data_IF_415807987047
#
_entry.id   IF_415807987047
#
_cell.length_a   1.000
_cell.length_b   1.000
_cell.length_c   1.000
_cell.angle_alpha   90.00
_cell.angle_beta   90.00
_cell.angle_gamma   90.00
#
_symmetry.space_group_name_H-M   'P 1'
#
loop_
_entity.id
_entity.type
_entity.pdbx_description
1 polymer ?
#
# COMPACT_ATOMS: atom_id res chain seq x y z
N UNK A 1 -0.47 16.89 19.56
CA UNK A 1 0.45 17.04 18.46
C UNK A 1 1.64 16.47 18.03
N UNK A 2 1.47 16.62 16.91
CA UNK A 2 2.72 16.10 15.93
C UNK A 2 3.94 15.57 16.54
N UNK A 3 4.16 17.07 16.98
CA UNK A 3 5.77 16.92 17.69
C UNK A 3 5.88 15.77 18.91
N UNK A 4 5.08 15.89 19.67
CA UNK A 4 4.72 14.69 20.97
C UNK A 4 4.96 13.57 20.37
N UNK A 5 4.55 13.36 19.06
CA UNK A 5 5.04 12.02 18.41
C UNK A 5 5.85 11.59 17.65
N UNK A 6 6.38 12.59 17.12
CA UNK A 6 7.73 12.42 16.58
C UNK A 6 9.21 12.33 17.68
N UNK A 7 8.78 13.23 18.43
CA UNK A 7 9.82 13.08 19.98
C UNK A 7 9.87 11.23 20.47
N UNK A 8 8.54 10.76 20.66
CA UNK A 8 8.35 9.79 20.95
C UNK A 8 9.01 8.40 20.38
N UNK A 9 8.85 8.61 19.09
CA UNK A 9 9.04 7.75 18.08
C UNK A 9 10.70 7.78 17.68
N UNK A 10 11.22 8.79 18.11
CA UNK A 10 12.55 8.91 18.18
C UNK A 10 13.24 8.55 19.12
N UNK A 11 13.42 8.63 20.37
CA UNK A 11 13.28 7.67 21.69
C UNK A 11 13.03 6.44 21.38
N UNK A 12 11.71 6.05 21.27
CA UNK A 12 11.63 4.38 20.85
C UNK A 12 12.81 3.75 19.92
N UNK A 13 13.08 4.82 18.98
CA UNK A 13 14.31 4.37 17.67
C UNK A 13 15.66 4.42 18.74
N UNK A 14 15.98 5.25 18.83
CA UNK A 14 17.33 5.24 20.05
C UNK A 14 17.44 4.01 20.81
N UNK A 15 17.06 4.02 21.87
CA UNK A 15 16.65 3.53 22.68
C UNK A 15 16.75 1.32 22.31
N UNK A 16 15.99 1.17 20.60
CA UNK A 16 15.98 -0.01 20.47
C UNK A 16 17.50 -0.73 19.89
N UNK A 17 17.77 -1.69 20.32
CA UNK A 17 19.06 -2.47 20.25
C UNK A 17 18.85 -3.59 19.42
N UNK A 18 17.53 -4.11 18.55
CA UNK A 18 17.84 -5.16 17.40
C UNK A 18 18.39 -4.29 16.31
N UNK A 19 18.89 -5.19 15.53
CA UNK A 19 19.14 -4.63 13.90
C UNK A 19 18.06 -4.16 13.03
N UNK A 20 16.65 -4.99 13.40
CA UNK A 20 15.60 -5.02 12.53
C UNK A 20 14.38 -3.75 13.51
N UNK A 21 13.59 -3.04 12.90
CA UNK A 21 12.31 -2.30 13.64
C UNK A 21 11.75 -3.45 14.18
N UNK A 22 11.08 -3.26 15.79
CA UNK A 22 10.46 -3.99 16.68
C UNK A 22 9.06 -4.95 16.04
N UNK A 23 8.79 -4.39 15.09
CA UNK A 23 7.36 -4.69 14.57
C UNK A 23 8.03 -6.41 13.42
N UNK A 24 9.40 -6.15 13.07
CA UNK A 24 9.55 -6.82 11.96
C UNK A 24 10.39 -7.87 12.39
N UNK A 25 11.21 -8.09 13.35
CA UNK A 25 12.04 -8.54 14.88
C UNK A 25 10.65 -9.65 15.15
N UNK A 26 9.42 -9.34 15.67
CA UNK A 26 8.34 -10.13 16.07
C UNK A 26 7.76 -11.09 15.10
N UNK A 27 7.89 -10.05 13.58
CA UNK A 27 6.82 -10.96 12.44
C UNK A 27 8.00 -11.91 12.36
N UNK A 28 9.60 -11.71 12.41
CA UNK A 28 10.82 -12.89 11.67
C UNK A 28 10.60 -13.76 13.48
N UNK A 29 10.34 -13.40 13.92
CA UNK A 29 10.30 -14.57 15.25
C UNK A 29 8.94 -15.59 15.24
N UNK A 30 7.61 -15.04 14.70
CA UNK A 30 6.60 -15.62 14.75
C UNK A 30 6.96 -17.14 13.16
N UNK A 31 7.56 -16.25 12.34
CA UNK A 31 7.75 -17.09 10.78
C UNK A 31 9.07 -17.79 11.39
N UNK A 32 9.53 -17.79 12.33
CA UNK A 32 10.57 -18.94 12.60
C UNK A 32 9.95 -20.10 13.21
N UNK A 33 9.06 -19.75 14.03
CA UNK A 33 8.28 -20.80 14.90
C UNK A 33 7.29 -21.61 13.87
N UNK A 34 6.98 -20.80 13.09
CA UNK A 34 5.92 -21.49 11.91
C UNK A 34 6.42 -22.30 11.01
N UNK A 35 7.48 -22.17 10.86
CA UNK A 35 8.90 -22.72 9.76
C UNK A 35 9.50 -23.67 10.50
N UNK A 36 9.73 -23.99 11.73
CA UNK A 36 10.47 -24.96 12.53
C UNK A 36 10.69 -26.00 11.62
N UNK A 37 9.59 -27.08 11.39
CA UNK A 37 9.42 -28.03 10.69
C UNK A 37 9.53 -28.61 9.38
N UNK A 38 10.21 -27.32 8.89
CA UNK A 38 9.99 -27.68 7.19
C UNK A 38 11.65 -28.38 6.71
N UNK A 39 11.36 -28.92 5.89
CA UNK A 39 12.34 -29.42 4.98
C UNK A 39 12.88 -28.47 4.35
N UNK A 40 14.17 -28.32 3.53
CA UNK A 40 15.13 -27.70 2.94
C UNK A 40 16.08 -28.87 1.97
N UNK A 41 16.00 -28.37 0.79
CA UNK A 41 16.69 -29.07 -0.23
C UNK A 41 17.70 -28.13 -1.59
N UNK A 42 18.48 -28.13 -1.16
CA UNK A 42 19.66 -26.76 -2.18
C UNK A 42 19.32 -27.58 -3.15
N UNK A 43 19.74 -26.48 -4.09
CA UNK A 43 18.89 -27.00 -5.76
C UNK A 43 20.70 -26.23 -6.76
N UNK A 44 21.29 -25.20 -5.80
CA UNK A 44 21.99 -24.14 -6.16
C UNK A 44 22.68 -23.53 -4.58
N UNK A 45 24.03 -22.61 -5.15
CA UNK A 45 24.61 -21.79 -3.99
C UNK A 45 23.61 -21.00 -3.45
N UNK A 46 22.53 -20.48 -4.27
CA UNK A 46 21.38 -19.48 -3.94
C UNK A 46 20.03 -20.11 -3.96
N UNK A 47 19.55 -20.94 -4.38
CA UNK A 47 18.83 -21.13 -4.54
C UNK A 47 17.99 -22.45 -3.87
N UNK A 48 17.04 -22.65 -3.33
CA UNK A 48 16.74 -23.89 -2.56
C UNK A 48 15.53 -24.46 -2.88
N UNK A 49 14.77 -25.30 -2.35
CA UNK A 49 13.02 -26.12 -2.45
C UNK A 49 12.70 -26.33 -1.01
N UNK A 50 11.97 -25.76 -0.58
CA UNK A 50 11.61 -25.51 1.02
C UNK A 50 10.10 -26.44 0.97
N UNK A 51 10.21 -27.51 1.54
CA UNK A 51 8.82 -28.45 2.18
C UNK A 51 8.41 -28.43 3.31
N UNK A 52 6.98 -28.84 3.29
CA UNK A 52 6.45 -28.69 4.74
C UNK A 52 5.51 -27.97 5.04
N UNK A 53 5.31 -26.86 4.06
CA UNK A 53 3.75 -26.09 4.45
C UNK A 53 2.82 -26.80 3.23
N UNK A 54 2.26 -25.83 2.90
CA UNK A 54 0.59 -25.86 2.07
C UNK A 54 1.17 -26.81 0.74
N UNK A 55 2.30 -26.24 0.32
CA UNK A 55 2.94 -26.45 -0.94
C UNK A 55 3.95 -25.81 -1.08
N UNK A 56 5.13 -26.58 -1.84
CA UNK A 56 6.63 -27.00 -1.85
C UNK A 56 6.89 -25.22 -2.42
N UNK A 57 7.81 -24.60 -2.16
CA UNK A 57 8.67 -23.50 -2.62
C UNK A 57 9.84 -23.21 -2.65
N UNK A 58 10.04 -22.68 -4.04
CA UNK A 58 11.08 -22.04 -4.34
C UNK A 58 11.75 -20.86 -3.69
N UNK A 59 12.57 -20.88 -3.17
CA UNK A 59 13.47 -19.30 -2.70
C UNK A 59 14.18 -19.44 -3.49
N UNK A 60 14.99 -18.50 -3.46
CA UNK A 60 15.62 -17.57 -4.59
C UNK A 60 16.42 -16.58 -3.46
N UNK A 61 17.57 -16.90 -2.80
CA UNK A 61 18.48 -16.16 -1.11
C UNK A 61 19.16 -14.59 -2.08
N UNK A 62 19.62 -14.81 -3.34
CA UNK A 62 20.23 -13.90 -3.94
C UNK A 62 19.57 -12.60 -4.87
N UNK A 63 18.22 -13.02 -5.25
CA UNK A 63 17.32 -12.59 -5.59
C UNK A 63 16.35 -11.57 -4.71
N UNK A 64 16.39 -12.30 -3.40
CA UNK A 64 15.53 -12.29 -1.96
C UNK A 64 14.19 -12.24 -2.87
N UNK A 65 14.02 -13.41 -3.06
CA UNK A 65 12.37 -13.80 -3.97
C UNK A 65 11.90 -15.28 -3.23
N UNK A 66 10.70 -15.53 -3.22
CA UNK A 66 10.27 -16.83 -3.17
C UNK A 66 8.73 -17.35 -3.45
N UNK A 67 8.24 -18.29 -4.54
CA UNK A 67 7.48 -18.61 -5.50
C UNK A 67 6.13 -18.13 -4.54
N UNK A 68 6.30 -18.13 -2.82
CA UNK A 68 4.96 -17.58 -2.13
C UNK A 68 4.62 -16.33 -2.44
N UNK A 69 5.70 -15.45 -3.12
CA UNK A 69 5.43 -14.22 -3.46
C UNK A 69 5.66 -13.00 -2.38
N UNK A 70 5.77 -13.48 -0.96
CA UNK A 70 5.43 -12.85 0.35
C UNK A 70 6.97 -12.05 0.16
N UNK A 71 7.98 -12.53 -0.08
CA UNK A 71 9.40 -12.06 0.09
C UNK A 71 10.01 -10.74 -0.80
N UNK A 72 9.53 -11.13 -2.25
CA UNK A 72 9.75 -10.20 -2.93
C UNK A 72 8.53 -9.19 -2.95
N UNK A 73 7.56 -9.60 -2.59
CA UNK A 73 6.31 -7.71 -2.25
C UNK A 73 6.76 -6.89 -1.45
N UNK A 74 7.18 -7.80 0.04
CA UNK A 74 6.70 -7.62 1.49
C UNK A 74 8.19 -7.03 1.68
N UNK A 75 9.58 -7.74 1.04
CA UNK A 75 10.79 -7.38 1.22
C UNK A 75 11.03 -7.76 2.79
N UNK A 76 10.24 -8.73 3.24
CA UNK A 76 10.27 -9.12 4.38
C UNK A 76 10.69 -10.85 4.49
N UNK A 77 11.56 -11.43 4.86
CA UNK A 77 11.63 -12.86 4.31
C UNK A 77 10.12 -13.30 5.31
N UNK A 78 9.83 -14.68 4.30
CA UNK A 78 8.74 -15.06 4.81
C UNK A 78 9.53 -16.43 5.26
N UNK A 79 8.53 -17.86 6.00
CA UNK A 79 8.99 -18.78 6.80
C UNK A 79 9.99 -19.25 6.17
N UNK A 80 9.78 -19.31 4.57
CA UNK A 80 10.01 -20.25 3.53
C UNK A 80 11.66 -19.31 3.57
N UNK A 81 11.95 -18.45 2.92
CA UNK A 81 12.70 -18.07 2.82
C UNK A 81 14.00 -17.30 4.35
N UNK A 82 13.27 -17.48 5.31
CA UNK A 82 13.38 -17.38 6.56
C UNK A 82 14.73 -19.00 6.93
N UNK A 83 14.04 -20.35 6.30
CA UNK A 83 14.27 -21.80 6.96
C UNK A 83 15.38 -21.57 5.76
N UNK A 84 15.04 -21.18 4.82
CA UNK A 84 16.12 -21.40 3.77
C UNK A 84 17.35 -20.80 3.81
N UNK A 85 17.16 -19.72 4.56
CA UNK A 85 18.45 -18.67 4.87
C UNK A 85 19.92 -19.15 6.14
N UNK A 86 18.71 -19.99 6.91
CA UNK A 86 18.93 -20.40 8.42
C UNK A 86 20.00 -21.75 8.11
N UNK A 87 19.14 -22.54 6.78
CA UNK A 87 20.00 -23.43 6.33
C UNK A 87 21.81 -23.55 5.72
N UNK A 88 21.45 -22.34 5.34
CA UNK A 88 23.07 -22.00 5.27
C UNK A 88 23.39 -21.27 6.18
N UNK A 89 23.35 -20.62 7.21
CA UNK A 89 23.83 -19.98 8.30
C UNK A 89 23.70 -18.39 8.14
N UNK A 90 22.93 -18.03 7.47
CA UNK A 90 22.48 -16.99 6.84
C UNK A 90 21.65 -15.84 8.10
N UNK A 91 22.33 -15.09 8.69
CA UNK A 91 20.61 -14.55 9.49
C UNK A 91 19.59 -13.74 8.91
N UNK A 92 18.09 -13.86 9.25
CA UNK A 92 17.41 -12.98 8.94
C UNK A 92 17.39 -11.42 8.94
N UNK A 93 18.30 -10.79 9.31
CA UNK A 93 18.25 -9.51 9.30
C UNK A 93 19.33 -8.65 8.11
N UNK A 94 20.41 -9.77 7.97
CA UNK A 94 21.34 -9.85 6.35
C UNK A 94 20.23 -9.55 5.62
N UNK A 95 19.18 -10.42 5.01
CA UNK A 95 18.37 -11.07 3.78
C UNK A 95 17.00 -9.99 4.18
N UNK A 96 17.04 -8.85 5.00
CA UNK A 96 15.73 -7.95 5.28
C UNK A 96 16.26 -7.22 4.55
N UNK A 97 15.40 -6.11 3.79
CA UNK A 97 15.37 -4.99 3.20
C UNK A 97 15.63 -3.57 4.24
N UNK A 98 17.35 -2.83 3.54
CA UNK A 98 17.32 -1.64 4.33
C UNK A 98 16.43 -1.01 5.17
N UNK A 99 15.18 -0.68 4.43
CA UNK A 99 14.01 -0.05 4.62
C UNK A 99 13.61 -0.79 6.50
N UNK A 100 13.75 -1.91 6.87
CA UNK A 100 12.80 -2.14 7.83
C UNK A 100 14.23 -2.11 9.19
N UNK A 101 15.29 -1.68 8.95
CA UNK A 101 16.51 -1.59 9.60
C UNK A 101 16.37 -0.52 10.76
N UNK A 102 17.05 -1.38 11.69
CA UNK A 102 16.75 0.08 12.85
C UNK A 102 17.53 0.95 12.76
N UNK A 103 19.05 1.32 11.92
CA UNK A 103 18.98 2.14 11.14
C UNK A 103 18.67 3.24 10.19
N UNK A 104 17.58 2.63 9.29
CA UNK A 104 16.98 3.55 8.59
C UNK A 104 15.90 3.74 9.45
N UNK A 105 15.39 2.85 10.75
CA UNK A 105 14.17 3.73 11.46
C UNK A 105 14.86 5.07 12.25
N UNK A 106 16.40 5.41 12.57
CA UNK A 106 16.50 6.24 13.45
C UNK A 106 16.79 7.17 12.31
N UNK A 107 17.58 7.11 10.97
CA UNK A 107 17.54 8.65 10.19
C UNK A 107 15.97 8.86 9.84
N UNK A 108 14.56 8.10 9.71
CA UNK A 108 14.13 8.87 9.83
C UNK A 108 13.24 9.92 10.32
N UNK A 109 13.81 9.77 11.84
CA UNK A 109 13.25 10.26 12.89
C UNK A 109 14.16 11.00 13.67
N UNK A 110 15.32 11.27 12.88
CA UNK A 110 16.57 11.87 13.40
C UNK A 110 16.20 13.64 13.17
N UNK A 111 15.03 13.84 12.45
CA UNK A 111 15.15 15.73 12.26
C UNK A 111 14.09 15.62 12.96
N UNK A 112 13.81 17.12 13.75
CA UNK A 112 12.53 17.65 14.26
C UNK A 112 11.76 18.35 13.63
N UNK A 113 10.38 18.06 13.99
CA UNK A 113 9.41 18.65 13.24
C UNK A 113 9.36 20.14 14.30
N UNK A 114 9.59 21.29 13.45
CA UNK A 114 9.33 22.74 14.18
C UNK A 114 8.12 23.02 14.07
N UNK A 115 7.26 23.88 15.28
CA UNK A 115 5.99 24.40 14.79
C UNK A 115 6.48 25.27 14.48
N UNK A 116 5.13 26.00 13.07
CA UNK A 116 5.25 27.10 12.40
C UNK A 116 5.28 28.21 13.57
N UNK A 117 5.75 28.92 13.75
CA UNK A 117 5.75 30.36 14.75
C UNK A 117 4.45 31.21 14.36
N UNK A 118 4.38 31.78 13.14
CA UNK A 118 3.56 32.58 12.64
C UNK A 118 1.87 31.84 12.79
N UNK A 119 0.98 32.30 13.23
CA UNK A 119 -0.57 31.91 13.30
C UNK A 119 -1.01 31.89 11.57
N UNK A 120 -1.58 30.82 10.85
CA UNK A 120 -1.84 30.35 9.66
C UNK A 120 -2.38 32.07 8.55
N UNK A 121 -3.08 32.77 9.56
CA UNK A 121 -4.07 33.83 9.17
C UNK A 121 -3.31 34.93 9.03
N UNK A 122 -1.51 34.88 9.67
CA UNK A 122 -0.91 35.94 9.29
C UNK A 122 0.86 35.65 8.37
N UNK A 123 0.47 34.34 7.16
CA UNK A 123 1.12 33.88 6.41
C UNK A 123 1.11 34.79 5.25
N UNK A 124 2.06 35.36 4.77
CA UNK A 124 2.22 35.59 3.64
C UNK A 124 2.36 34.89 1.89
N UNK A 125 1.66 34.94 2.04
CA UNK A 125 1.59 34.00 0.41
C UNK A 125 1.82 34.82 -0.67
N UNK A 126 3.40 34.50 -1.80
CA UNK A 126 3.76 35.31 -2.49
C UNK A 126 3.04 35.40 -3.85
N UNK A 127 2.80 36.91 -4.48
CA UNK A 127 1.52 36.50 -5.30
C UNK A 127 2.15 35.19 -6.58
N UNK A 128 2.98 35.06 -6.92
CA UNK A 128 3.24 33.88 -8.11
C UNK A 128 2.22 31.94 -7.24
N UNK A 129 2.28 32.28 -5.92
CA UNK A 129 1.58 31.48 -5.49
C UNK A 129 -0.33 31.25 -5.22
N UNK A 130 -0.75 32.28 -5.17
CA UNK A 130 -1.62 33.33 -4.62
C UNK A 130 -2.73 33.64 -5.78
N UNK A 131 -1.89 33.51 -6.80
CA UNK A 131 -2.57 33.60 -8.41
C UNK A 131 -1.91 32.37 -9.30
N UNK A 132 -1.79 31.45 -8.31
CA UNK A 132 -1.72 30.37 -9.34
C UNK A 132 -3.01 29.46 -9.42
N UNK A 133 -3.73 29.62 -10.76
CA UNK A 133 -5.04 28.59 -10.84
C UNK A 133 -4.38 26.97 -10.81
N UNK A 134 -4.66 26.52 -9.73
CA UNK A 134 -4.66 24.93 -9.96
C UNK A 134 -6.03 24.65 -10.46
N UNK A 135 -6.30 24.28 -11.65
CA UNK A 135 -7.40 23.53 -12.18
C UNK A 135 -7.45 22.07 -11.84
N UNK A 136 -8.73 21.33 -11.81
CA UNK A 136 -8.92 20.03 -11.33
C UNK A 136 -8.47 19.13 -13.12
N UNK A 137 -7.87 17.76 -11.97
CA UNK A 137 -7.56 16.77 -13.56
C UNK A 137 -8.07 17.50 -14.32
N UNK A 138 -7.82 17.10 -15.90
CA UNK A 138 -8.56 16.37 -16.42
C UNK A 138 -9.27 15.05 -16.80
N UNK A 139 -10.36 14.58 -16.62
CA UNK A 139 -10.90 13.59 -16.29
C UNK A 139 -11.66 13.25 -17.16
N UNK A 140 -11.18 12.10 -18.18
CA UNK A 140 -12.23 11.26 -18.95
C UNK A 140 -12.56 9.91 -18.04
N UNK A 141 -13.62 9.64 -18.56
CA UNK A 141 -14.39 8.10 -18.33
C UNK A 141 -13.55 6.62 -18.16
N UNK A 142 -13.26 6.26 -17.16
CA UNK A 142 -12.44 5.31 -17.01
C UNK A 142 -12.69 4.24 -17.83
N UNK A 143 -11.59 3.46 -18.72
CA UNK A 143 -11.52 2.56 -19.64
C UNK A 143 -12.68 1.29 -18.74
N UNK A 144 -13.12 0.82 -19.89
CA UNK A 144 -14.00 -0.55 -19.46
C UNK A 144 -15.17 -0.35 -19.85
N UNK A 145 -15.71 -1.96 -19.78
CA UNK A 145 -17.47 -1.95 -19.90
C UNK A 145 -18.29 -1.52 -18.97
N UNK A 146 -18.93 -0.60 -20.21
CA UNK A 146 -20.00 0.04 -19.37
C UNK A 146 -20.96 -0.76 -18.23
N UNK A 147 -21.27 -0.71 -17.24
CA UNK A 147 -22.44 -1.02 -16.40
C UNK A 147 -23.85 -0.60 -16.96
N UNK A 148 -24.60 -1.62 -17.60
CA UNK A 148 -25.94 -1.41 -18.60
C UNK A 148 -26.86 -1.24 -17.75
N UNK A 149 -26.77 -1.63 -16.42
CA UNK A 149 -28.06 -1.20 -15.23
C UNK A 149 -27.78 -0.69 -14.10
N UNK A 150 -28.00 0.18 -13.23
CA UNK A 150 -27.86 0.97 -11.68
C UNK A 150 -28.71 -0.58 -10.91
N UNK A 151 -27.69 -0.81 -9.75
CA UNK A 151 -28.53 -1.45 -9.02
C UNK A 151 -29.62 -1.16 -8.41
N UNK A 152 -31.30 -1.79 -8.54
CA UNK A 152 -32.02 -1.21 -8.26
C UNK A 152 -32.32 -1.56 -7.02
N UNK A 153 -33.06 -0.85 -6.30
CA UNK A 153 -33.59 -0.71 -4.64
C UNK A 153 -34.98 -1.17 -4.52
N UNK A 154 -35.13 -1.66 -3.41
CA UNK A 154 -36.49 -1.87 -3.02
C UNK A 154 -37.62 -1.18 -3.46
N UNK A 155 -37.07 0.24 -3.05
CA UNK A 155 -38.34 1.20 -3.75
C UNK A 155 -37.99 1.14 -5.64
N UNK A 156 -37.22 1.21 -6.10
CA UNK A 156 -37.27 1.52 -7.71
C UNK A 156 -38.20 0.03 -8.13
N UNK A 157 -38.26 -1.30 -7.55
CA UNK A 157 -39.22 -2.38 -8.21
C UNK A 157 -40.36 -1.85 -7.64
N UNK A 158 -40.54 -1.03 -6.74
CA UNK A 158 -42.14 -0.74 -6.15
C UNK A 158 -42.58 0.34 -7.30
N UNK A 159 -41.36 1.16 -7.76
CA UNK A 159 -42.03 1.97 -8.53
C UNK A 159 -42.56 1.56 -9.76
N UNK A 160 -41.75 0.52 -10.29
CA UNK A 160 -42.00 0.18 -11.81
C UNK A 160 -42.32 -0.57 -12.02
N UNK A 161 -43.72 -1.40 -11.31
CA UNK A 161 -44.62 -1.49 -11.25
C UNK A 161 -45.93 -1.05 -10.96
N UNK A 162 -46.46 0.61 -10.98
CA UNK A 162 -46.60 1.31 -11.06
C UNK A 162 -47.59 2.49 -12.58
N UNK A 163 -46.56 1.59 -13.51
CA UNK A 163 -46.70 2.32 -14.37
C UNK A 163 -45.38 3.44 -15.04
N UNK A 164 -45.02 3.74 -15.97
CA UNK A 164 -44.18 4.31 -16.17
C UNK A 164 -43.94 6.20 -16.40
N UNK A 165 -43.68 6.96 -15.51
CA UNK A 165 -44.29 8.80 -16.03
C UNK A 165 -43.05 8.66 -17.08
N UNK A 166 -43.73 9.34 -17.89
CA UNK A 166 -42.62 9.72 -19.57
C UNK A 166 -41.32 10.02 -19.00
N UNK A 167 -40.36 9.42 -19.90
CA UNK A 167 -39.04 10.28 -19.48
C UNK A 167 -38.79 11.63 -20.14
N UNK A 168 -38.33 12.25 -18.93
CA UNK A 168 -37.89 13.55 -18.89
C UNK A 168 -37.05 13.82 -19.71
N UNK A 169 -36.55 14.96 -21.22
CA UNK A 169 -35.68 14.75 -21.42
C UNK A 169 -34.74 15.90 -20.56
N UNK A 170 -33.47 14.76 -20.19
CA UNK A 170 -32.43 15.36 -19.51
C UNK A 170 -30.80 15.90 -20.37
N UNK A 171 -30.84 16.84 -20.71
CA UNK A 171 -29.63 16.81 -20.57
C UNK A 171 -28.34 17.12 -19.69
N UNK A 172 -27.41 16.34 -20.83
CA UNK A 172 -26.27 15.95 -19.78
C UNK A 172 -25.26 17.05 -19.27
N UNK A 173 -25.20 16.81 -17.79
CA UNK A 173 -24.70 18.31 -16.91
C UNK A 173 -23.30 18.02 -17.07
N UNK A 174 -22.40 17.62 -18.41
CA UNK A 174 -21.28 17.66 -18.68
C UNK A 174 -21.27 18.26 -19.98
N UNK A 175 -21.50 17.98 -20.89
CA UNK A 175 -21.36 18.59 -21.91
C UNK A 175 -22.78 19.45 -22.77
N UNK A 176 -23.64 19.68 -21.89
CA UNK A 176 -25.04 19.76 -22.24
C UNK A 176 -25.86 19.75 -23.33
N UNK A 177 -25.42 18.26 -24.13
CA UNK A 177 -25.99 17.74 -25.30
C UNK A 177 -27.18 16.85 -24.54
N UNK A 178 -28.48 16.44 -25.32
CA UNK A 178 -29.65 15.88 -24.76
C UNK A 178 -28.72 14.48 -25.40
N UNK A 179 -29.83 13.16 -25.01
CA UNK A 179 -29.55 11.84 -25.34
C UNK A 179 -28.96 11.26 -24.72
N UNK A 180 -28.04 11.87 -23.67
CA UNK A 180 -26.80 10.99 -22.55
C UNK A 180 -27.20 11.60 -21.46
N UNK A 181 -26.74 11.06 -20.48
CA UNK A 181 -26.89 11.47 -19.12
C UNK A 181 -24.87 11.81 -18.90
N UNK A 182 -24.49 12.36 -17.76
CA UNK A 182 -23.37 12.59 -17.47
C UNK A 182 -22.24 11.41 -16.96
N UNK A 183 -23.10 10.13 -16.60
CA UNK A 183 -22.56 8.76 -16.82
C UNK A 183 -22.06 8.35 -17.95
N UNK A 184 -22.66 8.85 -18.79
CA UNK A 184 -22.41 7.71 -20.42
C UNK A 184 -21.97 8.89 -21.39
N UNK A 185 -21.79 10.24 -21.02
CA UNK A 185 -21.05 11.57 -21.83
C UNK A 185 -19.45 10.81 -22.25
N UNK A 186 -18.74 10.83 -23.10
CA UNK A 186 -17.79 10.94 -23.68
C UNK A 186 -16.52 11.92 -23.52
N UNK A 187 -17.06 13.31 -23.10
CA UNK A 187 -16.11 14.34 -23.64
C UNK A 187 -15.66 14.46 -21.86
N UNK A 188 -14.30 14.66 -21.99
CA UNK A 188 -13.28 15.70 -20.83
C UNK A 188 -14.26 16.29 -20.65
N UNK A 189 -13.58 16.40 -19.08
CA UNK A 189 -13.59 17.99 -18.47
C UNK A 189 -11.99 18.50 -18.36
#
# INVERSE_FOLDING_TARGET
MLTRWFHKRRNLSSNHKHPLTIAVEKKIDRRIEKGKTFMVYQINDYRFIVKGDSYDCIVDLQARTCSCGKYGLIKILCRHAIKAGLSVGREPHSLTDHKYTTVAWRAVYEECINLVSVPEDAWRVPPVVELVQVLPPETRRAAGRRKKRRYESAEDKIQSSKGSKGSKKHKCSRCHITGHNRATCDMAI
#
